data_IF_814624003810
#
_entry.id   IF_814624003810
#
_cell.length_a   1.000
_cell.length_b   1.000
_cell.length_c   1.000
_cell.angle_alpha   90.00
_cell.angle_beta   90.00
_cell.angle_gamma   90.00
#
_symmetry.space_group_name_H-M   'P 1'
#
loop_
_entity.id
_entity.type
_entity.pdbx_description
1 polymer ?
#
# COMPACT_ATOMS: atom_id res chain seq x y z
N UNK A 1 10.92 -7.64 -15.35
CA UNK A 1 11.60 -6.66 -14.28
C UNK A 1 11.37 -7.18 -12.78
N UNK A 2 12.59 -7.23 -12.24
CA UNK A 2 12.44 -8.06 -11.14
C UNK A 2 12.85 -6.45 -9.93
N UNK A 3 11.66 -6.60 -9.47
CA UNK A 3 11.64 -5.13 -8.29
C UNK A 3 12.57 -5.36 -7.16
N UNK A 4 13.31 -6.53 -6.72
CA UNK A 4 14.10 -6.86 -5.90
C UNK A 4 15.44 -6.13 -6.30
N UNK A 5 15.91 -6.37 -7.36
CA UNK A 5 16.85 -5.65 -8.39
C UNK A 5 16.72 -4.58 -8.77
N UNK A 6 17.34 -3.30 -8.53
CA UNK A 6 17.51 -1.69 -8.96
C UNK A 6 17.77 -2.25 -10.42
N UNK A 7 18.94 -2.59 -10.80
CA UNK A 7 19.45 -2.56 -12.05
C UNK A 7 18.11 -3.53 -12.98
N UNK A 8 17.71 -3.90 -12.76
CA UNK A 8 16.29 -5.16 -13.91
C UNK A 8 15.22 -3.55 -13.79
N UNK A 9 15.14 -3.04 -12.46
CA UNK A 9 14.15 -1.70 -12.64
C UNK A 9 14.60 -0.98 -13.75
N UNK A 10 15.47 -0.12 -13.64
CA UNK A 10 16.25 0.80 -13.94
C UNK A 10 16.59 0.38 -16.09
N UNK A 11 16.78 -0.94 -16.28
CA UNK A 11 16.85 -1.79 -18.22
C UNK A 11 15.26 -1.69 -18.30
N UNK A 12 14.30 -1.52 -16.87
CA UNK A 12 12.91 -1.65 -17.98
C UNK A 12 12.49 -0.27 -17.91
N UNK A 13 12.60 1.09 -16.92
CA UNK A 13 12.70 2.24 -17.36
C UNK A 13 13.15 2.78 -18.70
N UNK A 14 14.28 2.52 -18.39
CA UNK A 14 14.78 3.04 -20.39
C UNK A 14 14.56 2.40 -20.70
N UNK A 15 14.15 1.14 -21.23
CA UNK A 15 13.19 0.06 -22.29
C UNK A 15 11.87 0.97 -22.81
N UNK A 16 11.07 1.31 -21.41
CA UNK A 16 10.40 2.20 -21.64
C UNK A 16 10.02 3.71 -22.69
N UNK A 17 11.07 4.34 -21.98
CA UNK A 17 11.01 5.36 -22.25
C UNK A 17 12.08 5.73 -23.91
N UNK A 18 12.65 4.71 -23.75
CA UNK A 18 13.20 4.28 -25.62
C UNK A 18 12.21 4.15 -26.47
N UNK A 19 11.16 3.23 -26.17
CA UNK A 19 10.02 3.17 -26.96
C UNK A 19 9.19 3.66 -26.81
N UNK A 20 8.59 4.32 -25.88
CA UNK A 20 7.28 5.37 -26.19
C UNK A 20 7.70 6.72 -26.12
N UNK A 21 9.08 7.26 -26.13
CA UNK A 21 9.81 8.47 -25.77
C UNK A 21 9.22 9.45 -24.34
N UNK A 22 8.43 8.94 -23.79
CA UNK A 22 7.83 8.81 -21.69
C UNK A 22 7.05 8.71 -21.25
N UNK A 23 6.99 8.69 -20.24
CA UNK A 23 6.36 7.76 -19.31
C UNK A 23 4.72 9.00 -18.62
N UNK A 24 3.66 8.57 -18.77
CA UNK A 24 2.89 9.82 -18.35
C UNK A 24 2.30 9.11 -16.81
N UNK A 25 2.27 7.87 -16.76
CA UNK A 25 1.50 7.11 -15.33
C UNK A 25 2.92 5.88 -15.20
N UNK A 26 2.94 5.86 -13.65
CA UNK A 26 3.09 4.65 -13.16
C UNK A 26 2.51 3.95 -12.15
N UNK A 27 2.28 3.32 -12.63
CA UNK A 27 0.96 1.69 -11.11
C UNK A 27 1.77 0.94 -10.74
N UNK A 28 2.34 1.52 -9.43
CA UNK A 28 3.27 0.59 -8.69
C UNK A 28 2.18 -0.64 -7.69
N UNK A 29 1.87 -1.63 -8.47
CA UNK A 29 0.83 -2.30 -7.84
C UNK A 29 1.42 -3.83 -7.67
N UNK A 30 2.76 -4.06 -7.69
CA UNK A 30 3.19 -5.44 -7.11
C UNK A 30 3.60 -5.42 -5.69
N UNK A 31 3.41 -6.44 -5.25
CA UNK A 31 3.26 -6.90 -4.13
C UNK A 31 2.92 -8.10 -3.36
N UNK A 32 3.08 -8.63 -1.95
CA UNK A 32 2.37 -9.86 -1.68
C UNK A 32 2.02 -9.71 -0.04
N UNK A 33 0.91 -10.38 0.50
CA UNK A 33 0.63 -10.61 1.79
C UNK A 33 2.02 -11.18 2.62
N UNK A 34 1.63 -10.58 3.47
CA UNK A 34 2.77 -11.85 4.96
C UNK A 34 2.08 -11.86 5.71
N UNK A 35 1.39 -13.35 6.14
CA UNK A 35 0.68 -13.80 7.58
C UNK A 35 1.46 -13.81 8.74
N UNK A 36 1.10 -13.95 9.92
CA UNK A 36 1.76 -14.03 11.11
C UNK A 36 1.85 -13.53 11.82
N UNK A 37 2.01 -13.36 13.31
CA UNK A 37 2.48 -13.25 14.66
C UNK A 37 3.82 -12.20 14.26
N UNK A 38 3.90 -11.00 15.19
CA UNK A 38 5.14 -10.72 14.91
C UNK A 38 6.47 -11.57 15.56
N UNK A 39 5.98 -12.05 16.81
CA UNK A 39 7.13 -13.65 17.44
C UNK A 39 7.20 -14.62 16.48
N UNK A 40 6.75 -14.72 15.27
CA UNK A 40 7.11 -15.97 14.68
C UNK A 40 7.59 -15.85 13.46
N UNK A 41 7.03 -14.57 12.53
CA UNK A 41 7.48 -14.23 11.09
C UNK A 41 9.48 -14.07 11.50
N UNK A 42 10.16 -14.92 10.90
CA UNK A 42 11.72 -14.32 10.80
C UNK A 42 12.08 -13.24 10.33
N UNK A 43 13.27 -13.26 10.65
CA UNK A 43 14.50 -12.23 10.22
C UNK A 43 13.85 -11.51 9.04
N UNK A 44 14.19 -13.00 8.32
CA UNK A 44 14.31 -12.89 6.61
C UNK A 44 12.81 -12.65 5.88
N UNK A 45 11.59 -12.86 6.23
CA UNK A 45 11.13 -13.35 5.67
C UNK A 45 10.01 -11.84 6.07
N UNK A 46 10.47 -11.14 7.17
CA UNK A 46 9.86 -9.55 6.90
C UNK A 46 10.64 -8.89 6.09
N UNK A 47 12.22 -9.17 6.01
CA UNK A 47 12.87 -8.04 4.72
C UNK A 47 12.48 -8.46 3.61
N UNK A 48 12.23 -10.08 2.85
CA UNK A 48 11.91 -9.98 1.74
C UNK A 48 10.57 -9.86 1.75
N UNK A 49 9.45 -9.30 2.47
CA UNK A 49 7.94 -8.61 2.87
C UNK A 49 8.53 -7.07 2.32
N UNK A 50 9.37 -6.47 2.93
CA UNK A 50 9.65 -5.27 2.48
C UNK A 50 10.82 -5.13 1.83
N UNK A 51 11.29 -5.53 0.85
CA UNK A 51 12.06 -5.54 -0.37
C UNK A 51 11.38 -5.99 -1.49
N UNK A 52 10.48 -6.73 -1.63
CA UNK A 52 8.89 -6.38 -2.74
C UNK A 52 8.30 -5.16 -2.36
N UNK A 53 8.07 -5.08 -1.15
CA UNK A 53 6.36 -4.29 -1.07
C UNK A 53 7.02 -2.67 -0.91
N UNK A 54 7.88 -2.94 -0.28
CA UNK A 54 8.65 -1.11 -0.03
C UNK A 54 9.62 -0.82 -0.72
N UNK A 55 10.90 -1.76 -0.90
CA UNK A 55 12.25 -1.11 -1.76
C UNK A 55 11.99 -1.30 -2.63
N UNK A 56 11.18 -2.32 -3.47
CA UNK A 56 10.88 -2.39 -4.96
C UNK A 56 10.17 -1.27 -5.61
N UNK A 57 9.25 -0.98 -4.68
CA UNK A 57 8.34 0.37 -5.17
C UNK A 57 9.42 1.14 -5.40
N UNK A 58 10.31 1.87 -4.17
CA UNK A 58 10.84 2.99 -4.23
C UNK A 58 12.61 2.89 -5.59
N UNK A 59 12.45 1.60 -5.53
CA UNK A 59 13.72 1.63 -6.53
C UNK A 59 12.93 2.41 -8.00
N UNK A 60 11.47 1.97 -8.29
CA UNK A 60 11.09 2.50 -9.27
C UNK A 60 10.47 3.82 -9.62
N UNK A 61 10.62 4.31 -8.54
CA UNK A 61 10.50 5.98 -7.99
C UNK A 61 11.68 6.41 -8.27
N UNK A 62 12.60 6.27 -7.68
CA UNK A 62 14.14 6.66 -7.98
C UNK A 62 14.67 6.73 -9.53
N UNK A 63 14.32 5.43 -9.99
CA UNK A 63 14.65 5.12 -11.75
C UNK A 63 13.66 6.14 -12.69
N UNK A 64 12.52 6.65 -12.21
CA UNK A 64 11.75 6.70 -13.15
C UNK A 64 11.66 8.46 -12.39
N UNK A 65 12.16 8.88 -12.01
CA UNK A 65 11.94 10.35 -11.36
C UNK A 65 12.97 11.44 -12.06
N UNK A 66 13.87 10.67 -12.59
CA UNK A 66 14.73 12.01 -13.29
C UNK A 66 13.73 12.09 -15.11
N UNK A 67 13.50 11.10 -15.51
CA UNK A 67 12.34 11.15 -16.60
C UNK A 67 11.38 12.26 -16.27
N UNK A 68 10.64 11.85 -15.27
CA UNK A 68 9.06 12.34 -15.05
C UNK A 68 9.71 13.87 -14.80
N UNK A 69 10.23 14.25 -13.97
CA UNK A 69 11.22 15.71 -13.62
C UNK A 69 11.52 16.60 -14.82
N UNK A 70 12.34 15.89 -15.61
CA UNK A 70 12.40 16.27 -17.29
C UNK A 70 11.47 17.06 -17.70
N UNK A 71 10.59 15.99 -18.08
CA UNK A 71 8.97 16.04 -18.81
C UNK A 71 8.34 16.92 -18.00
N UNK A 72 8.56 17.31 -16.54
CA UNK A 72 7.44 18.44 -16.07
C UNK A 72 6.08 17.80 -15.87
N UNK A 73 5.92 16.53 -15.91
CA UNK A 73 4.14 15.75 -16.11
C UNK A 73 4.44 14.22 -15.79
N UNK A 74 3.37 13.87 -14.99
CA UNK A 74 3.36 12.34 -14.79
C UNK A 74 2.57 12.10 -13.81
N UNK A 75 2.07 11.19 -13.56
CA UNK A 75 1.26 10.81 -12.71
C UNK A 75 1.95 9.45 -11.51
N UNK A 76 1.69 9.26 -10.72
CA UNK A 76 2.57 7.95 -9.87
C UNK A 76 1.27 7.60 -8.52
N UNK A 77 0.83 6.43 -9.23
CA UNK A 77 0.05 5.73 -8.35
C UNK A 77 0.84 4.44 -7.73
N UNK A 78 0.07 4.61 -6.50
CA UNK A 78 1.04 3.62 -5.23
C UNK A 78 0.00 2.95 -5.07
N UNK A 79 -0.05 1.50 -4.94
CA UNK A 79 -0.70 0.76 -4.29
C UNK A 79 -0.88 0.04 -2.77
N UNK A 80 -1.54 1.09 -2.01
CA UNK A 80 -1.19 0.45 -0.82
C UNK A 80 -2.30 -0.71 -0.31
N UNK A 81 -2.95 -0.30 0.81
CA UNK A 81 -4.06 -1.22 1.21
C UNK A 81 -4.82 -0.54 2.36
N UNK A 82 -6.48 -1.22 2.40
CA UNK A 82 -6.91 -0.13 4.22
C UNK A 82 -6.48 -0.69 4.92
N UNK A 83 -5.38 -1.77 5.07
CA UNK A 83 -4.33 -2.45 6.08
C UNK A 83 -3.00 -1.25 5.88
N UNK A 84 -2.90 -0.56 5.16
CA UNK A 84 -2.18 0.68 5.38
C UNK A 84 -2.45 2.30 5.90
N UNK A 85 -3.65 1.98 6.17
CA UNK A 85 -4.39 3.13 6.80
C UNK A 85 -4.74 2.87 8.37
N UNK A 86 -5.03 1.50 8.64
CA UNK A 86 -5.24 0.67 9.90
C UNK A 86 -5.15 -0.46 9.78
N UNK A 87 -4.54 -0.79 10.93
CA UNK A 87 -3.76 -2.28 11.14
C UNK A 87 -4.38 -3.04 12.54
N UNK A 88 -5.76 -3.12 11.96
CA UNK A 88 -6.11 -3.91 13.04
C UNK A 88 -6.97 -5.27 12.63
N UNK A 89 -5.95 -5.75 11.99
CA UNK A 89 -5.82 -6.92 11.30
C UNK A 89 -5.37 -8.12 11.98
N UNK A 90 -5.34 -8.95 13.02
CA UNK A 90 -4.54 -9.93 13.68
C UNK A 90 -4.08 -10.79 12.46
N UNK A 91 -2.92 -11.18 12.78
CA UNK A 91 -1.67 -11.42 11.72
C UNK A 91 -0.93 -10.87 10.61
N UNK A 92 -1.79 -9.20 10.87
CA UNK A 92 -1.20 -9.17 9.24
C UNK A 92 -0.02 -8.36 9.51
N UNK A 93 0.23 -7.73 10.96
CA UNK A 93 1.32 -6.72 11.44
C UNK A 93 2.26 -6.57 10.10
N UNK A 94 2.61 -7.23 9.65
CA UNK A 94 4.03 -7.14 8.67
C UNK A 94 3.48 -6.34 7.67
N UNK A 95 2.46 -7.85 6.93
CA UNK A 95 1.78 -6.88 5.62
C UNK A 95 1.25 -5.45 6.10
N UNK A 96 0.98 -4.71 7.02
CA UNK A 96 0.29 -3.81 7.28
C UNK A 96 1.28 -2.68 7.43
N UNK A 97 2.35 -2.53 8.29
CA UNK A 97 3.64 -2.26 8.76
C UNK A 97 4.32 -1.70 6.91
N UNK A 98 4.43 -2.82 5.88
CA UNK A 98 4.83 -2.78 4.65
C UNK A 98 3.68 -1.56 3.76
N UNK A 99 2.88 -1.36 3.81
CA UNK A 99 1.53 -0.44 3.59
C UNK A 99 1.52 0.69 3.59
N UNK A 100 1.80 0.64 5.55
CA UNK A 100 1.94 2.09 5.91
C UNK A 100 3.14 2.98 5.17
N UNK A 101 4.41 2.04 5.15
CA UNK A 101 5.30 2.26 4.45
C UNK A 101 5.06 3.11 2.76
N UNK A 102 4.56 2.24 2.09
CA UNK A 102 3.83 2.71 0.73
C UNK A 102 3.03 4.16 1.07
N UNK A 103 2.54 4.13 2.09
CA UNK A 103 1.26 5.62 2.53
C UNK A 103 2.20 6.44 2.93
N UNK A 104 3.19 6.44 3.66
CA UNK A 104 3.84 7.75 3.79
C UNK A 104 4.95 7.52 2.85
N UNK A 105 5.50 7.20 2.51
CA UNK A 105 6.41 7.43 0.87
C UNK A 105 5.90 8.41 -0.11
N UNK A 106 4.24 8.23 -0.12
CA UNK A 106 3.59 8.80 -1.59
C UNK A 106 3.19 10.00 -0.68
N UNK A 107 2.91 10.16 0.66
CA UNK A 107 2.70 11.51 1.24
C UNK A 107 3.81 12.75 1.02
N UNK A 108 5.17 11.67 1.56
CA UNK A 108 6.26 12.49 1.51
C UNK A 108 6.80 13.23 -0.21
N UNK A 109 6.81 11.99 -1.23
CA UNK A 109 6.81 11.89 -2.50
C UNK A 109 6.48 13.16 -3.22
N UNK A 110 4.92 13.36 -2.71
CA UNK A 110 3.61 13.73 -3.01
C UNK A 110 4.29 15.74 -2.72
N UNK A 111 4.77 15.53 -1.57
CA UNK A 111 5.02 17.22 -1.15
C UNK A 111 6.32 17.45 -1.80
N UNK A 112 7.57 16.57 -2.11
CA UNK A 112 8.66 17.10 -2.85
C UNK A 112 8.38 17.12 -4.60
N UNK A 113 8.12 16.46 -5.19
CA UNK A 113 7.55 16.42 -6.21
C UNK A 113 6.25 17.73 -6.89
N UNK A 114 5.63 18.40 -6.02
CA UNK A 114 4.44 18.98 -6.28
C UNK A 114 5.01 20.69 -7.63
N UNK A 115 6.44 21.26 -7.37
CA UNK A 115 7.07 21.66 -8.00
C UNK A 115 7.64 21.47 -9.61
N UNK A 116 7.40 20.44 -9.61
CA UNK A 116 7.77 19.77 -10.52
C UNK A 116 6.53 19.14 -11.64
N UNK A 117 5.55 19.68 -11.23
CA UNK A 117 4.04 19.20 -11.98
C UNK A 117 4.00 18.01 -12.23
N UNK A 118 4.40 17.09 -11.70
CA UNK A 118 4.54 15.39 -11.22
C UNK A 118 3.12 15.54 -10.26
N UNK A 119 2.46 14.01 -10.27
CA UNK A 119 1.41 13.64 -9.26
C UNK A 119 1.65 12.51 -8.38
N UNK A 120 1.39 12.58 -7.49
CA UNK A 120 1.28 10.96 -6.19
C UNK A 120 -0.16 10.92 -5.86
N UNK A 121 -0.55 9.58 -6.00
CA UNK A 121 -1.68 9.11 -5.40
C UNK A 121 -1.40 7.90 -4.74
N UNK A 122 -1.81 7.35 -3.25
CA UNK A 122 -1.57 6.23 -3.03
C UNK A 122 -3.13 5.82 -2.67
N UNK A 123 -3.53 4.49 -2.94
CA UNK A 123 -4.85 4.07 -2.88
C UNK A 123 -4.22 2.88 -2.37
N UNK A 124 -5.86 2.95 -1.49
CA UNK A 124 -6.34 2.11 -0.37
C UNK A 124 -7.26 0.90 -0.61
N UNK A 125 -7.21 -0.12 -1.89
CA UNK A 125 -8.25 -0.91 -1.49
C UNK A 125 -8.62 -1.84 -0.53
N UNK A 126 -10.05 -1.33 -0.62
CA UNK A 126 -10.62 -2.74 0.43
C UNK A 126 -10.50 -4.07 -0.25
N UNK A 127 -11.31 -5.01 0.09
CA UNK A 127 -11.72 -6.21 -0.73
C UNK A 127 -11.65 -6.47 -1.77
N UNK A 128 -11.02 -6.96 -2.50
CA UNK A 128 -11.51 -6.91 -4.03
C UNK A 128 -11.54 -8.80 -4.44
N UNK A 129 -11.89 -8.99 -5.46
CA UNK A 129 -12.19 -10.52 -6.06
C UNK A 129 -11.32 -10.54 -7.25
N UNK A 130 -9.54 -10.90 -6.38
CA UNK A 130 -8.34 -10.77 -6.95
C UNK A 130 -8.03 -12.55 -6.73
N UNK A 131 -6.83 -12.48 -6.99
CA UNK A 131 -6.30 -13.84 -6.61
C UNK A 131 -5.23 -13.54 -5.15
N UNK A 132 -5.26 -11.97 -4.81
CA UNK A 132 -4.42 -11.74 -3.13
C UNK A 132 -4.58 -12.88 -1.96
N UNK A 133 -5.59 -13.25 -2.28
CA UNK A 133 -5.66 -14.31 -0.69
C UNK A 133 -5.42 -15.92 -1.15
N UNK A 134 -4.87 -15.82 -2.63
CA UNK A 134 -5.48 -17.22 -2.69
C UNK A 134 -3.16 -17.61 -2.69
N UNK A 135 -3.00 -18.89 -2.93
CA UNK A 135 -1.75 -19.59 -2.57
C UNK A 135 -0.62 -19.19 -3.61
N UNK A 136 0.04 -18.30 -2.99
CA UNK A 136 1.28 -17.70 -3.82
C UNK A 136 1.41 -16.06 -3.71
N UNK A 137 0.28 -15.87 -3.40
CA UNK A 137 0.29 -14.29 -2.72
C UNK A 137 0.14 -13.74 -1.85
N UNK A 138 -0.10 -14.73 -0.49
CA UNK A 138 0.37 -14.78 0.53
C UNK A 138 1.42 -15.52 1.39
N UNK A 139 2.56 -15.41 1.60
CA UNK A 139 3.36 -16.05 2.57
C UNK A 139 2.90 -16.21 4.16
N UNK A 140 2.85 -17.57 4.63
CA UNK A 140 2.37 -17.95 5.85
C UNK A 140 3.76 -19.14 6.20
N UNK A 141 4.05 -18.47 7.90
CA UNK A 141 5.22 -19.30 8.47
C UNK A 141 4.73 -20.71 8.59
N UNK A 142 5.85 -21.54 8.41
CA UNK A 142 5.22 -23.05 8.16
C UNK A 142 4.67 -23.81 9.89
N UNK A 143 5.12 -22.79 10.87
CA UNK A 143 4.64 -23.66 12.27
C UNK A 143 4.47 -22.45 12.93
N UNK A 144 2.62 -22.57 13.13
CA UNK A 144 2.17 -21.55 14.33
C UNK A 144 2.74 -21.97 15.46
N UNK A 145 2.82 -20.35 16.17
CA UNK A 145 2.64 -20.85 17.76
C UNK A 145 0.93 -20.74 18.07
N UNK A 146 1.19 -22.20 18.96
CA UNK A 146 -0.34 -22.66 19.37
C UNK A 146 -0.75 -22.06 20.02
N UNK A 147 -0.54 -20.99 20.98
CA UNK A 147 -0.79 -20.15 22.17
C UNK A 147 -1.79 -18.67 21.81
N UNK A 148 -1.63 -18.46 20.13
CA UNK A 148 -2.32 -17.49 19.70
C UNK A 148 -3.44 -18.12 18.89
N UNK A 149 -4.01 -18.86 19.83
CA UNK A 149 -5.70 -19.42 19.55
C UNK A 149 -6.77 -18.60 19.40
N UNK A 150 -7.20 -17.57 20.14
CA UNK A 150 -8.19 -16.46 19.91
C UNK A 150 -8.20 -15.63 18.60
N UNK A 151 -7.10 -15.43 18.22
CA UNK A 151 -6.21 -14.70 17.10
C UNK A 151 -6.66 -15.23 15.81
N UNK A 152 -6.23 -16.53 16.27
CA UNK A 152 -6.44 -17.64 15.02
C UNK A 152 -7.36 -17.44 14.67
N UNK A 153 -8.73 -17.83 15.53
CA UNK A 153 -10.11 -18.27 15.06
C UNK A 153 -10.50 -16.58 14.84
N UNK A 154 -10.00 -15.72 14.99
CA UNK A 154 -10.53 -14.32 14.46
C UNK A 154 -9.80 -14.51 13.05
N UNK A 155 -8.81 -14.55 12.84
CA UNK A 155 -8.33 -14.34 11.53
C UNK A 155 -8.73 -15.60 10.67
N UNK A 156 -8.82 -16.79 10.76
CA UNK A 156 -9.57 -18.11 9.95
C UNK A 156 -11.43 -17.10 9.53
N UNK A 157 -12.02 -16.61 10.75
CA UNK A 157 -13.05 -16.28 10.66
C UNK A 157 -13.44 -15.17 9.78
N UNK A 158 -12.71 -14.33 9.78
CA UNK A 158 -12.40 -13.02 8.32
C UNK A 158 -11.70 -13.38 6.86
N UNK A 159 -11.10 -14.31 7.02
CA UNK A 159 -10.70 -15.11 5.64
C UNK A 159 -11.75 -15.67 4.88
N UNK A 160 -12.68 -16.52 5.83
CA UNK A 160 -13.71 -17.28 5.49
C UNK A 160 -14.72 -16.14 4.35
N UNK A 161 -15.08 -15.32 5.63
CA UNK A 161 -15.93 -14.32 5.04
C UNK A 161 -15.73 -13.30 4.07
N UNK A 162 -14.66 -13.48 4.36
CA UNK A 162 -13.80 -12.52 2.32
C UNK A 162 -13.87 -12.95 1.59
N UNK A 163 -13.46 -14.51 1.47
CA UNK A 163 -13.39 -15.84 0.46
C UNK A 163 -15.23 -15.44 -0.18
N UNK A 164 -15.61 -15.75 0.49
CA UNK A 164 -17.00 -15.84 0.27
C UNK A 164 -17.48 -14.55 0.02
N UNK A 165 -17.49 -13.15 0.12
CA UNK A 165 -17.99 -11.97 0.16
C UNK A 165 -17.03 -10.88 -0.25
N UNK A 166 -16.21 -10.98 -1.03
CA UNK A 166 -15.44 -10.05 -1.86
C UNK A 166 -16.31 -9.19 -2.94
N UNK A 167 -16.24 -7.99 -1.93
CA UNK A 167 -17.76 -6.97 -2.88
C UNK A 167 -16.83 -6.54 -4.16
N UNK A 168 -15.88 -5.89 -4.40
CA UNK A 168 -15.23 -4.84 -4.92
C UNK A 168 -14.89 -5.93 -6.44
N UNK A 169 -14.88 -5.13 -7.46
CA UNK A 169 -14.72 -5.16 -8.48
C UNK A 169 -13.62 -4.84 -9.70
N UNK A 170 -12.11 -5.60 -9.36
CA UNK A 170 -10.97 -4.91 -10.17
C UNK A 170 -10.91 -4.41 -11.38
N UNK A 171 -12.02 -4.60 -12.23
CA UNK A 171 -12.22 -3.98 -13.41
C UNK A 171 -12.37 -2.72 -12.91
N UNK A 172 -13.47 -2.13 -12.00
CA UNK A 172 -13.95 -1.00 -11.74
C UNK A 172 -13.20 -0.21 -10.74
N UNK A 173 -12.17 -0.79 -10.30
CA UNK A 173 -10.81 -0.73 -9.19
C UNK A 173 -9.88 0.05 -10.51
N UNK A 174 -9.47 -0.51 -11.51
CA UNK A 174 -8.51 0.00 -12.62
C UNK A 174 -9.43 1.13 -13.19
N UNK A 175 -10.70 0.91 -13.75
CA UNK A 175 -11.39 2.03 -14.59
C UNK A 175 -11.42 3.39 -13.12
N UNK A 176 -11.42 3.47 -11.82
CA UNK A 176 -10.99 4.43 -11.05
C UNK A 176 -9.56 5.02 -10.81
N UNK A 177 -8.49 3.89 -11.32
CA UNK A 177 -7.37 4.63 -11.13
C UNK A 177 -6.75 5.12 -12.58
N UNK A 178 -7.60 4.63 -13.64
CA UNK A 178 -7.68 5.62 -15.14
C UNK A 178 -7.99 7.01 -15.18
N UNK A 179 -9.30 6.75 -14.54
CA UNK A 179 -10.07 8.14 -14.34
C UNK A 179 -9.48 9.31 -13.36
N UNK A 180 -8.42 9.01 -12.25
CA UNK A 180 -7.70 9.98 -11.50
C UNK A 180 -6.51 10.24 -12.50
N UNK A 181 -5.98 9.17 -13.20
CA UNK A 181 -4.87 9.82 -13.73
C UNK A 181 -5.30 11.08 -15.26
N UNK A 182 -6.10 10.71 -15.32
CA UNK A 182 -7.01 11.90 -16.31
C UNK A 182 -7.14 13.45 -16.06
N UNK A 183 -7.38 13.40 -14.67
CA UNK A 183 -7.72 14.77 -13.94
C UNK A 183 -6.86 15.53 -13.65
N UNK A 184 -6.84 16.76 -13.34
CA UNK A 184 -5.86 18.17 -13.26
C UNK A 184 -5.26 17.97 -11.89
N UNK A 185 -6.22 17.64 -10.62
CA UNK A 185 -6.10 17.44 -9.43
C UNK A 185 -6.57 16.38 -8.99
N UNK A 186 -5.70 15.35 -8.87
CA UNK A 186 -6.17 13.98 -8.67
C UNK A 186 -6.12 13.75 -7.00
N UNK A 187 -6.54 13.32 -5.99
CA UNK A 187 -6.55 13.38 -4.81
C UNK A 187 -5.66 12.40 -4.65
N UNK A 188 -4.94 12.46 -2.95
CA UNK A 188 -3.06 12.24 -2.54
C UNK A 188 -3.92 10.36 -1.92
N UNK A 189 -5.38 10.58 -0.98
CA UNK A 189 -6.00 9.15 -0.73
C UNK A 189 -6.88 8.78 -1.57
N UNK A 190 -6.82 7.98 -2.28
CA UNK A 190 -8.12 7.11 -3.01
C UNK A 190 -8.38 5.91 -1.96
N UNK A 191 -9.35 5.87 -1.62
CA UNK A 191 -10.18 4.43 -1.07
C UNK A 191 -10.82 4.31 -2.11
N UNK A 192 -10.05 2.36 -1.95
CA UNK A 192 -11.57 2.08 -2.69
C UNK A 192 -12.58 0.75 -2.29
N UNK A 193 -13.75 0.78 -2.65
CA UNK A 193 -14.39 -0.38 -2.12
C UNK A 193 -15.49 0.72 -0.67
N UNK A 194 -16.07 -0.22 -0.26
CA UNK A 194 -17.67 0.75 0.88
C UNK A 194 -16.74 0.04 2.10
N UNK A 195 -16.24 -1.14 1.96
CA UNK A 195 -15.32 -1.81 3.42
C UNK A 195 -14.14 -0.87 3.43
N UNK A 196 -13.25 -0.46 2.74
CA UNK A 196 -12.16 0.74 3.06
C UNK A 196 -13.06 1.95 3.27
N UNK A 197 -13.77 2.61 2.72
CA UNK A 197 -14.10 3.76 3.28
C UNK A 197 -15.25 3.86 4.24
N UNK A 198 -16.02 2.73 5.17
CA UNK A 198 -16.03 2.74 6.52
C UNK A 198 -14.93 2.47 6.91
N UNK A 199 -14.03 1.71 7.21
CA UNK A 199 -13.10 1.31 7.56
C UNK A 199 -12.05 2.40 8.09
N UNK A 200 -11.75 3.29 6.86
CA UNK A 200 -11.72 4.60 7.45
C UNK A 200 -11.57 5.49 8.19
N UNK A 201 -13.21 5.42 8.05
CA UNK A 201 -13.87 6.86 8.72
C UNK A 201 -13.93 6.19 10.52
N UNK A 202 -14.12 4.97 10.57
CA UNK A 202 -13.98 4.32 11.83
C UNK A 202 -12.79 4.40 12.29
N UNK A 203 -11.16 4.89 11.85
CA UNK A 203 -9.93 4.52 12.10
C UNK A 203 -9.97 6.32 12.53
N UNK A 204 -10.52 7.23 11.46
CA UNK A 204 -10.42 8.79 11.95
C UNK A 204 -10.92 9.27 12.86
N UNK A 205 -12.54 8.68 13.55
CA UNK A 205 -13.55 8.89 14.61
C UNK A 205 -12.16 8.39 15.60
N UNK A 206 -11.83 7.22 15.72
CA UNK A 206 -11.20 6.71 16.81
C UNK A 206 -9.46 7.28 16.94
N UNK A 207 -8.84 7.78 16.19
CA UNK A 207 -8.22 8.87 16.44
C UNK A 207 -8.53 10.03 17.03
N UNK A 208 -9.57 10.76 16.41
CA UNK A 208 -10.16 12.01 16.86
C UNK A 208 -10.75 11.69 18.46
N UNK A 209 -11.31 10.67 19.19
CA UNK A 209 -11.52 10.44 20.20
C UNK A 209 -10.63 10.29 21.11
N UNK A 210 -9.30 9.54 20.57
CA UNK A 210 -8.18 9.53 21.92
C UNK A 210 -6.97 10.67 21.90
N UNK A 211 -7.26 11.56 21.24
CA UNK A 211 -6.43 12.80 20.42
C UNK A 211 -7.23 14.08 21.67
N UNK A 212 -8.78 13.79 21.49
CA UNK A 212 -9.87 14.64 22.46
C UNK A 212 -9.58 14.11 23.71
N UNK A 213 -9.55 12.99 24.56
CA UNK A 213 -9.51 12.30 25.59
C UNK A 213 -7.96 12.65 26.29
N UNK A 214 -7.15 12.74 25.58
CA UNK A 214 -5.52 13.04 25.87
C UNK A 214 -5.54 14.20 25.72
N UNK A 215 -6.16 15.50 25.41
CA UNK A 215 -5.20 16.38 24.89
C UNK A 215 -4.91 17.30 26.05
N UNK A 216 -5.08 17.05 27.33
CA UNK A 216 -4.09 17.84 28.36
C UNK A 216 -2.49 17.35 28.04
N UNK A 217 -2.72 15.66 28.52
CA UNK A 217 -1.15 15.60 28.30
C UNK A 217 -0.69 15.91 27.10
N UNK A 218 -1.26 16.10 25.75
CA UNK A 218 -0.81 16.18 24.64
C UNK A 218 -0.19 17.74 24.87
N UNK A 219 -0.78 18.59 25.28
CA UNK A 219 -0.56 19.76 25.15
C UNK A 219 0.88 20.38 26.02
N UNK A 220 0.43 19.84 27.16
CA UNK A 220 1.18 19.88 28.39
C UNK A 220 2.66 19.80 28.12
N UNK A 221 2.90 19.25 26.92
CA UNK A 221 4.92 18.94 26.62
C UNK A 221 5.04 20.21 25.48
N UNK A 222 4.50 21.33 25.43
CA UNK A 222 4.81 22.77 24.90
C UNK A 222 6.10 23.49 25.92
N UNK A 223 7.57 23.82 25.09
CA UNK A 223 7.75 24.42 26.26
C UNK A 223 7.62 26.11 26.86
#
# INVERSE_FOLDING_TARGET
MDLVKEQSVQEAIEAVVAHFGQIDVIVNNAGYGQMGTLEKISDAEIRASFDVNVFGLAHVIRKAMPYLRKQKSGHIINISSIAGYTANFPFWGIYSATKFAVTAFTEALAADIKSFGIKATVVHPGYFKTNFLKKGSIAVPANPIVEYTEARQIQEAHLREIDENQAGDPIKAANAMIKISEVMDPPLHLFLGQDAYDIAYKKMEQVKTDLEAWKDVTVSTAL
#
